data_IF_501756811757
#
_entry.id   IF_501756811757
#
_cell.length_a   1.000
_cell.length_b   1.000
_cell.length_c   1.000
_cell.angle_alpha   90.00
_cell.angle_beta   90.00
_cell.angle_gamma   90.00
#
_symmetry.space_group_name_H-M   'P 1'
#
loop_
_entity.id
_entity.type
_entity.pdbx_description
1 polymer ?
#
# COMPACT_ATOMS: atom_id res chain seq x y z
N UNK A 1 12.11 3.29 13.29
CA UNK A 1 10.57 3.84 13.63
C UNK A 1 10.09 3.58 12.23
N UNK A 2 8.10 3.01 12.28
CA UNK A 2 7.87 2.09 12.10
C UNK A 2 7.25 3.68 10.61
N UNK A 3 6.97 3.00 9.90
CA UNK A 3 6.16 4.45 8.32
C UNK A 3 4.67 3.97 8.69
N UNK A 4 4.35 5.87 8.85
CA UNK A 4 3.19 5.71 8.61
C UNK A 4 2.00 4.87 7.51
N UNK A 5 1.51 4.11 8.06
CA UNK A 5 0.85 2.82 7.23
C UNK A 5 -0.82 3.86 6.93
N UNK A 6 -1.14 4.97 7.03
CA UNK A 6 -2.21 5.37 6.54
C UNK A 6 -3.51 5.44 7.34
N UNK A 7 -3.37 4.58 8.61
CA UNK A 7 -4.37 4.05 8.95
C UNK A 7 -5.30 2.60 8.02
N UNK A 8 -6.70 2.25 8.19
CA UNK A 8 -6.83 1.17 7.51
C UNK A 8 -7.74 1.47 6.44
N UNK A 9 -7.70 0.76 5.47
CA UNK A 9 -7.75 0.89 4.01
C UNK A 9 -9.76 0.84 3.74
N UNK A 10 -10.03 0.07 4.36
CA UNK A 10 -11.74 -0.07 4.75
C UNK A 10 -12.03 0.17 5.99
N UNK A 11 -11.95 1.38 6.90
CA UNK A 11 -12.25 1.74 8.40
C UNK A 11 -13.63 1.03 8.75
N UNK A 12 -13.95 0.31 10.03
CA UNK A 12 -14.95 -0.03 10.16
C UNK A 12 -15.75 1.63 10.97
N UNK A 13 -16.88 1.42 10.68
CA UNK A 13 -17.66 2.56 11.58
C UNK A 13 -17.65 2.37 12.79
N UNK A 14 -16.47 3.32 13.77
CA UNK A 14 -16.58 3.19 15.57
C UNK A 14 -15.67 2.43 16.11
N UNK A 15 -14.75 1.70 14.87
CA UNK A 15 -13.98 0.72 15.33
C UNK A 15 -12.70 1.02 14.84
N UNK A 16 -12.09 1.75 14.35
CA UNK A 16 -11.11 2.38 13.49
C UNK A 16 -9.85 2.21 14.13
N UNK A 17 -9.81 2.36 15.52
CA UNK A 17 -8.52 2.68 16.43
C UNK A 17 -8.75 0.79 16.84
N UNK A 18 -9.40 -0.30 16.43
CA UNK A 18 -9.56 -1.42 17.34
C UNK A 18 -8.70 -2.59 15.68
N UNK A 19 -7.44 -2.79 15.93
CA UNK A 19 -6.79 -3.27 14.90
C UNK A 19 -7.35 -4.36 14.48
N UNK A 20 -8.22 -5.54 15.66
CA UNK A 20 -8.67 -6.48 15.96
C UNK A 20 -9.82 -6.35 14.65
N UNK A 21 -10.62 -5.61 14.37
CA UNK A 21 -11.60 -5.21 13.39
C UNK A 21 -11.62 -5.07 12.11
N UNK A 22 -10.35 -4.27 11.98
CA UNK A 22 -9.31 -3.64 11.11
C UNK A 22 -9.03 -4.69 9.95
N UNK A 23 -8.86 -5.16 8.72
CA UNK A 23 -8.04 -5.41 7.82
C UNK A 23 -6.49 -4.73 7.67
N UNK A 24 -6.55 -5.01 5.91
CA UNK A 24 -4.75 -4.04 5.43
C UNK A 24 -4.84 -2.86 5.74
N UNK A 25 -3.65 -1.96 5.87
CA UNK A 25 -3.57 -0.77 6.04
C UNK A 25 -3.51 -0.25 4.45
N UNK A 26 -3.70 1.07 4.68
CA UNK A 26 -3.84 1.92 3.14
C UNK A 26 -2.27 1.73 2.36
N UNK A 27 -1.41 1.81 3.02
CA UNK A 27 -0.34 1.55 2.58
C UNK A 27 -0.28 0.03 1.77
N UNK A 28 -1.00 -1.09 2.61
CA UNK A 28 -0.79 -2.31 2.30
C UNK A 28 -1.52 -2.42 0.86
N UNK A 29 -2.55 -1.67 0.84
CA UNK A 29 -3.68 -1.86 -0.73
C UNK A 29 -3.15 -0.90 -1.39
N UNK A 30 -2.24 0.03 -1.20
CA UNK A 30 -2.10 0.71 -2.14
C UNK A 30 -0.61 0.03 -3.47
N UNK A 31 0.09 -0.54 -2.08
CA UNK A 31 1.11 -1.56 -2.49
C UNK A 31 0.54 -2.51 -3.29
N UNK A 32 -0.76 -3.25 -3.08
CA UNK A 32 -1.43 -4.46 -3.46
C UNK A 32 -2.07 -4.28 -5.07
N UNK A 33 -2.28 -2.68 -5.07
CA UNK A 33 -2.86 -2.06 -6.44
C UNK A 33 -1.72 -1.83 -7.09
N UNK A 34 -0.57 -1.47 -7.36
CA UNK A 34 0.67 -1.03 -7.75
C UNK A 34 1.42 -2.45 -8.31
N UNK A 35 0.81 -3.47 -7.02
CA UNK A 35 1.68 -4.94 -7.52
C UNK A 35 0.79 -5.18 -8.29
N UNK A 36 -0.93 -5.21 -8.63
CA UNK A 36 -1.68 -5.78 -9.58
C UNK A 36 -1.14 -5.48 -11.50
N UNK A 37 -0.86 -3.84 -11.10
CA UNK A 37 -0.57 -3.26 -12.61
C UNK A 37 0.64 -4.02 -13.14
N UNK A 38 1.78 -3.64 -12.02
CA UNK A 38 3.04 -4.19 -12.68
C UNK A 38 3.30 -5.71 -12.88
N UNK A 39 2.48 -6.63 -11.90
CA UNK A 39 2.54 -8.25 -12.24
C UNK A 39 1.73 -8.23 -13.88
N UNK A 40 0.94 -7.23 -14.01
CA UNK A 40 0.15 -7.75 -15.61
C UNK A 40 0.90 -7.33 -17.14
N UNK A 41 1.48 -6.32 -16.70
CA UNK A 41 3.00 -5.42 -17.77
C UNK A 41 3.59 -6.59 -18.08
N UNK A 42 3.61 -7.36 -19.33
CA UNK A 42 4.85 -7.83 -19.78
C UNK A 42 6.26 -7.29 -19.41
N UNK A 43 6.56 -6.13 -19.74
CA UNK A 43 7.53 -5.78 -19.40
C UNK A 43 8.20 -5.94 -17.98
N UNK A 44 7.50 -6.10 -16.75
CA UNK A 44 7.93 -6.76 -16.07
C UNK A 44 8.40 -7.98 -15.69
N UNK A 45 7.88 -8.88 -16.66
CA UNK A 45 7.92 -10.45 -16.78
C UNK A 45 9.38 -11.03 -16.21
N UNK A 46 10.22 -10.60 -16.70
CA UNK A 46 12.07 -10.81 -16.25
C UNK A 46 12.52 -10.13 -14.68
N UNK A 47 11.48 -9.22 -14.21
CA UNK A 47 12.20 -7.95 -12.87
C UNK A 47 12.14 -9.15 -11.81
N UNK A 48 13.02 -8.80 -10.98
CA UNK A 48 13.36 -9.58 -9.42
C UNK A 48 12.10 -9.23 -8.89
N UNK A 49 11.04 -10.36 -8.64
CA UNK A 49 10.22 -10.24 -7.45
C UNK A 49 10.34 -9.51 -6.21
N UNK A 50 11.74 -9.31 -5.82
CA UNK A 50 12.06 -8.34 -4.73
C UNK A 50 12.21 -6.86 -5.15
N UNK A 51 12.38 -6.77 -6.51
CA UNK A 51 12.22 -5.27 -6.97
C UNK A 51 11.28 -4.84 -7.10
N UNK A 52 10.10 -5.42 -7.64
CA UNK A 52 8.77 -5.43 -8.05
C UNK A 52 8.27 -4.72 -6.31
N UNK A 53 8.43 -5.77 -5.41
CA UNK A 53 7.68 -5.59 -4.23
C UNK A 53 7.88 -4.21 -3.36
N UNK A 54 9.64 -4.24 -3.50
CA UNK A 54 9.98 -2.85 -2.98
C UNK A 54 9.49 -1.63 -4.10
N UNK A 55 9.13 -1.39 -5.15
CA UNK A 55 8.54 -0.55 -5.83
C UNK A 55 7.17 -0.20 -5.47
N UNK A 56 6.46 -1.74 -5.30
CA UNK A 56 4.75 -1.23 -5.17
C UNK A 56 4.73 -0.43 -3.29
N UNK A 57 5.52 -0.90 -2.71
CA UNK A 57 5.91 -0.21 -1.26
C UNK A 57 6.25 1.00 -1.31
N UNK A 58 7.10 2.04 -2.29
CA UNK A 58 7.73 3.34 -2.65
C UNK A 58 6.52 3.79 -3.49
N UNK A 59 5.47 3.34 -4.47
CA UNK A 59 4.76 3.85 -4.62
C UNK A 59 3.65 4.09 -3.78
N UNK A 60 3.48 3.34 -2.40
CA UNK A 60 2.74 3.52 -1.56
C UNK A 60 2.71 4.67 -0.63
N UNK A 61 3.98 4.65 -0.52
CA UNK A 61 4.29 5.93 0.48
C UNK A 61 4.43 6.97 -0.38
N UNK A 62 4.62 7.36 -1.32
CA UNK A 62 4.68 8.54 -2.06
C UNK A 62 2.83 8.60 -2.52
N UNK A 63 2.08 7.57 -2.52
CA UNK A 63 0.61 8.17 -2.60
C UNK A 63 0.49 8.64 -0.78
N UNK A 64 0.84 8.33 0.44
CA UNK A 64 0.60 8.73 1.66
C UNK A 64 1.04 9.62 1.81
N UNK A 65 2.31 10.54 1.24
CA UNK A 65 3.55 11.67 1.14
C UNK A 65 2.20 12.50 0.68
N UNK A 66 1.48 12.27 -0.53
CA UNK A 66 0.56 13.01 -1.36
C UNK A 66 -0.82 13.59 -0.48
N UNK A 67 -0.85 12.57 0.10
CA UNK A 67 -2.56 13.05 1.24
C UNK A 67 -1.90 14.50 1.90
N UNK A 68 -1.10 14.45 2.12
CA UNK A 68 -0.55 15.13 3.83
C UNK A 68 0.05 16.81 3.16
N UNK A 69 0.09 16.73 1.73
CA UNK A 69 0.29 17.93 1.34
C UNK A 69 -1.30 19.28 1.67
N UNK A 70 -0.91 20.22 1.76
CA UNK A 70 -1.92 21.18 2.26
C UNK A 70 -2.72 21.48 1.07
#
# INVERSE_FOLDING_TARGET
>A
MSKPTGGPAFPVPGLHEDESFNGMTLRDYFAAKALQGLCADPNTADAKRADLVAECYELADAMLAARVKP
#
